data_IF_588294183571
#
_entry.id   IF_588294183571
#
_cell.length_a   1.000
_cell.length_b   1.000
_cell.length_c   1.000
_cell.angle_alpha   90.00
_cell.angle_beta   90.00
_cell.angle_gamma   90.00
#
_symmetry.space_group_name_H-M   'P 1'
#
loop_
_entity.id
_entity.type
_entity.pdbx_description
1 polymer ?
#
# COMPACT_ATOMS: atom_id res chain seq x y z
N UNK A 1 -24.22 -4.93 -15.21
CA UNK A 1 -22.53 -5.13 -15.65
C UNK A 1 -22.22 -4.11 -14.99
N UNK A 2 -22.29 -2.76 -15.63
CA UNK A 2 -21.99 -1.14 -15.31
C UNK A 2 -21.81 -0.76 -14.04
N UNK A 3 -22.43 -1.17 -12.85
CA UNK A 3 -22.20 -0.89 -11.72
C UNK A 3 -20.64 -1.93 -11.17
N UNK A 4 -20.95 -3.42 -11.33
CA UNK A 4 -20.17 -4.32 -11.11
C UNK A 4 -18.89 -3.91 -11.97
N UNK A 5 -18.66 -3.06 -12.73
CA UNK A 5 -17.46 -2.88 -13.68
C UNK A 5 -16.81 -1.42 -12.62
N UNK A 6 -17.78 -0.63 -12.35
CA UNK A 6 -16.82 0.63 -11.82
C UNK A 6 -16.41 0.71 -9.76
N UNK A 7 -17.23 -0.75 -9.67
CA UNK A 7 -16.60 -1.37 -8.24
C UNK A 7 -15.39 -1.68 -8.67
N UNK A 8 -15.21 -2.80 -9.26
CA UNK A 8 -13.75 -3.41 -9.56
C UNK A 8 -12.84 -2.33 -10.17
N UNK A 9 -13.20 -1.24 -10.83
CA UNK A 9 -11.99 -0.28 -11.28
C UNK A 9 -11.67 0.68 -10.13
N UNK A 10 -12.67 0.97 -9.28
CA UNK A 10 -12.87 1.98 -7.53
C UNK A 10 -11.17 1.05 -7.15
N UNK A 11 -11.56 -0.44 -6.71
CA UNK A 11 -10.86 -1.34 -5.88
C UNK A 11 -9.62 -1.37 -6.58
N UNK A 12 -9.30 -1.88 -8.40
CA UNK A 12 -8.09 -2.22 -8.61
C UNK A 12 -7.55 -0.51 -8.77
N UNK A 13 -7.77 0.57 -9.41
CA UNK A 13 -7.15 1.47 -8.82
C UNK A 13 -6.46 2.03 -7.56
N UNK A 14 -7.13 1.21 -6.69
CA UNK A 14 -6.77 1.65 -5.00
C UNK A 14 -5.24 0.69 -4.82
N UNK A 15 -5.44 -0.76 -5.26
CA UNK A 15 -4.59 -1.96 -4.98
C UNK A 15 -3.74 -1.98 -5.91
N UNK A 16 -3.68 -1.18 -7.27
CA UNK A 16 -3.12 -1.68 -8.04
C UNK A 16 -1.42 -0.86 -7.58
N UNK A 17 -1.27 0.53 -7.02
CA UNK A 17 0.31 0.65 -6.58
C UNK A 17 0.72 0.16 -5.53
N UNK A 18 -0.07 -0.52 -4.79
CA UNK A 18 0.10 -1.21 -3.30
C UNK A 18 0.86 -2.00 -4.05
N UNK A 19 0.32 -2.70 -5.14
CA UNK A 19 0.83 -4.43 -4.87
C UNK A 19 1.29 -3.73 -6.55
N UNK A 20 2.20 -3.03 -6.75
CA UNK A 20 3.08 -3.12 -7.43
C UNK A 20 4.66 -2.72 -6.72
N UNK A 21 4.56 -2.65 -5.19
CA UNK A 21 5.29 -3.08 -4.69
C UNK A 21 6.01 -4.21 -4.20
N UNK A 22 7.16 -4.39 -4.61
CA UNK A 22 7.90 -5.85 -4.39
C UNK A 22 7.80 -6.11 -2.76
N UNK A 23 8.12 -5.22 -2.21
CA UNK A 23 8.25 -6.05 -0.41
C UNK A 23 6.77 -5.91 -0.01
N UNK A 24 5.73 -4.84 -0.28
CA UNK A 24 4.07 -5.88 0.15
C UNK A 24 3.96 -7.31 -0.84
N UNK A 25 4.18 -7.01 -1.92
CA UNK A 25 3.89 -8.60 -2.51
C UNK A 25 5.04 -10.09 -1.84
N UNK A 26 6.42 -9.41 -1.18
CA UNK A 26 6.93 -10.66 -0.46
C UNK A 26 5.69 -10.82 0.71
N UNK A 27 5.07 -9.75 1.37
CA UNK A 27 4.77 -9.92 2.89
C UNK A 27 3.32 -10.16 2.62
N UNK A 28 2.79 -10.19 1.21
CA UNK A 28 1.32 -10.91 1.03
C UNK A 28 1.55 -11.70 -0.17
N UNK A 29 1.98 -12.64 -0.43
CA UNK A 29 2.37 -13.17 -1.82
C UNK A 29 0.53 -14.19 -2.19
N UNK A 30 0.06 -14.18 -1.32
CA UNK A 30 -1.52 -14.97 -1.65
C UNK A 30 -2.20 -14.14 -2.31
N UNK A 31 -2.09 -12.95 -1.42
CA UNK A 31 -2.95 -11.51 -2.27
C UNK A 31 -2.41 -11.17 -3.37
N UNK A 32 -1.38 -10.99 -3.72
CA UNK A 32 -0.58 -10.26 -4.47
C UNK A 32 -0.74 -11.44 -6.25
N UNK A 33 -1.10 -12.89 -5.70
CA UNK A 33 -1.27 -13.93 -6.61
C UNK A 33 -2.65 -13.33 -7.23
N UNK A 34 -3.36 -13.21 -5.79
CA UNK A 34 -4.83 -13.30 -6.53
C UNK A 34 -5.35 -11.94 -7.10
N UNK A 35 -3.90 -11.14 -6.92
CA UNK A 35 -4.25 -9.17 -7.34
C UNK A 35 -4.00 -9.54 -8.63
N UNK A 36 -2.78 -10.01 -9.14
CA UNK A 36 -2.21 -10.34 -10.20
C UNK A 36 -3.22 -11.25 -11.74
N UNK A 37 -4.02 -12.04 -11.11
CA UNK A 37 -5.16 -12.86 -11.74
C UNK A 37 -6.29 -11.45 -11.93
N UNK A 38 -6.65 -10.87 -11.27
CA UNK A 38 -7.25 -9.71 -11.23
C UNK A 38 -6.64 -8.95 -12.43
N UNK A 39 -5.81 -8.28 -12.21
CA UNK A 39 -4.88 -7.23 -13.24
C UNK A 39 -5.17 -7.66 -14.57
N UNK A 40 -4.84 -9.01 -14.70
CA UNK A 40 -4.49 -9.51 -16.07
C UNK A 40 -6.12 -10.12 -16.59
N UNK A 41 -7.09 -9.72 -15.88
CA UNK A 41 -8.65 -10.22 -16.55
C UNK A 41 -9.19 -8.93 -16.82
N UNK A 42 -8.65 -7.41 -15.65
CA UNK A 42 -9.18 -6.12 -15.65
C UNK A 42 -8.42 -5.62 -17.05
N UNK A 43 -7.26 -5.72 -17.18
CA UNK A 43 -6.59 -4.98 -18.21
C UNK A 43 -7.30 -5.36 -20.11
N UNK A 44 -7.38 -6.67 -19.99
CA UNK A 44 -7.67 -7.89 -21.02
C UNK A 44 -9.17 -7.38 -21.45
N UNK A 45 -9.69 -7.20 -20.50
CA UNK A 45 -11.41 -6.92 -20.29
C UNK A 45 -11.25 -5.16 -20.82
N UNK A 46 -10.50 -4.37 -20.43
CA UNK A 46 -10.61 -2.54 -20.82
C UNK A 46 -9.99 -2.74 -22.02
N UNK A 47 -9.27 -3.26 -22.95
CA UNK A 47 -8.30 -3.69 -23.81
C UNK A 47 -9.48 -3.63 -25.12
N UNK A 48 -10.38 -5.14 -24.73
CA UNK A 48 -11.57 -5.40 -25.23
C UNK A 48 -12.87 -4.12 -25.54
N UNK A 49 -13.04 -3.72 -24.42
CA UNK A 49 -13.99 -2.51 -24.50
C UNK A 49 -13.04 -1.10 -25.27
N UNK A 50 -11.69 -0.87 -25.30
CA UNK A 50 -11.51 0.27 -25.99
C UNK A 50 -11.36 -0.53 -27.58
N UNK A 51 -11.14 -1.76 -28.21
CA UNK A 51 -11.67 -2.19 -29.14
C UNK A 51 -13.04 -2.04 -29.92
N UNK A 52 -14.25 -1.83 -28.86
CA UNK A 52 -15.61 -1.55 -29.56
C UNK A 52 -16.19 -0.79 -28.43
N UNK A 53 -16.12 0.70 -28.13
CA UNK A 53 -16.71 0.74 -26.92
C UNK A 53 -18.18 1.08 -27.00
N UNK A 54 -18.93 0.29 -27.23
CA UNK A 54 -20.35 0.56 -27.92
C UNK A 54 -20.91 -0.18 -26.30
N UNK A 55 -21.12 0.68 -25.66
CA UNK A 55 -21.37 0.06 -24.60
C UNK A 55 -22.90 -1.19 -24.27
N UNK A 56 -23.98 -1.09 -25.55
CA UNK A 56 -24.63 -2.22 -25.45
C UNK A 56 -24.40 -3.46 -26.19
N UNK A 57 -23.20 -3.42 -26.80
CA UNK A 57 -22.59 -4.42 -27.42
C UNK A 57 -21.91 -4.98 -26.16
N UNK A 58 -20.89 -4.04 -25.46
CA UNK A 58 -19.84 -4.60 -24.51
C UNK A 58 -20.45 -5.33 -23.73
N UNK A 59 -21.56 -5.27 -22.80
CA UNK A 59 -22.53 -5.37 -21.65
C UNK A 59 -23.02 -6.82 -22.12
N UNK A 60 -23.14 -7.07 -23.50
CA UNK A 60 -23.81 -8.15 -23.47
C UNK A 60 -22.42 -8.96 -24.36
N UNK A 61 -21.03 -9.32 -23.96
CA UNK A 61 -20.25 -10.23 -24.17
C UNK A 61 -20.32 -11.01 -23.22
N UNK A 62 -20.15 -12.47 -23.75
CA UNK A 62 -20.32 -13.46 -23.05
C UNK A 62 -19.18 -13.68 -21.95
N UNK A 63 -19.46 -14.16 -21.01
CA UNK A 63 -18.68 -13.84 -19.55
C UNK A 63 -18.30 -12.78 -19.34
N UNK A 64 -18.47 -11.57 -19.33
CA UNK A 64 -17.92 -10.77 -18.97
C UNK A 64 -18.87 -10.20 -17.28
N UNK A 65 -20.04 -10.40 -17.71
CA UNK A 65 -20.66 -10.59 -15.90
C UNK A 65 -19.93 -11.82 -15.18
N UNK A 66 -19.32 -12.57 -15.45
CA UNK A 66 -19.06 -13.34 -14.35
C UNK A 66 -17.98 -13.39 -14.21
N UNK A 67 -17.34 -12.92 -15.23
CA UNK A 67 -15.71 -12.56 -15.25
C UNK A 67 -15.65 -11.22 -14.02
N UNK A 68 -16.45 -10.36 -13.93
CA UNK A 68 -16.26 -8.94 -13.03
C UNK A 68 -16.76 -9.57 -11.63
N UNK A 69 -17.67 -10.61 -11.64
CA UNK A 69 -18.56 -10.79 -9.66
C UNK A 69 -16.79 -11.38 -9.85
N UNK A 70 -16.11 -12.58 -10.53
CA UNK A 70 -15.34 -13.59 -9.75
C UNK A 70 -14.04 -12.06 -9.07
N UNK A 71 -13.40 -11.09 -10.15
CA UNK A 71 -12.76 -10.29 -9.80
C UNK A 71 -13.21 -9.66 -8.96
N UNK A 72 -14.49 -9.06 -8.37
CA UNK A 72 -14.75 -8.39 -7.39
C UNK A 72 -14.56 -9.26 -6.11
N UNK A 73 -14.79 -10.32 -6.26
CA UNK A 73 -14.83 -11.67 -4.92
C UNK A 73 -13.83 -11.70 -4.21
N UNK A 74 -12.87 -11.55 -5.51
CA UNK A 74 -11.17 -11.80 -4.99
C UNK A 74 -10.78 -10.15 -4.81
N UNK A 75 -11.17 -9.64 -5.42
CA UNK A 75 -10.50 -8.00 -4.95
C UNK A 75 -10.91 -7.87 -3.03
N UNK A 76 -12.46 -7.85 -2.59
CA UNK A 76 -12.94 -8.01 -1.59
C UNK A 76 -12.05 -8.56 -0.76
N UNK A 77 -11.16 -9.92 -1.14
CA UNK A 77 -10.87 -11.21 -0.37
C UNK A 77 -9.15 -9.79 0.12
N UNK A 78 -8.69 -9.76 -0.95
CA UNK A 78 -7.68 -8.97 -0.91
C UNK A 78 -7.57 -7.56 0.00
N UNK A 79 -8.78 -6.79 -0.18
CA UNK A 79 -8.59 -6.14 0.82
C UNK A 79 -9.41 -6.77 2.07
N UNK A 80 -9.70 -7.33 2.19
CA UNK A 80 -9.53 -7.95 3.45
C UNK A 80 -8.11 -8.62 4.51
N UNK A 81 -7.34 -9.38 3.28
CA UNK A 81 -5.87 -9.27 3.80
C UNK A 81 -5.05 -8.09 3.92
N UNK A 82 -5.22 -7.26 3.03
CA UNK A 82 -5.08 -5.87 3.26
C UNK A 82 -4.93 -5.47 4.81
N UNK A 83 -6.29 -4.85 5.21
CA UNK A 83 -6.96 -4.71 6.33
C UNK A 83 -6.08 -5.18 7.59
N UNK A 84 -6.11 -6.76 7.26
CA UNK A 84 -5.65 -7.76 8.44
C UNK A 84 -3.90 -7.44 8.74
N UNK A 85 -3.20 -7.18 7.75
CA UNK A 85 -1.74 -7.34 7.36
C UNK A 85 -1.50 -6.12 8.17
N UNK A 86 -2.44 -4.65 8.19
CA UNK A 86 -2.29 -3.49 8.50
C UNK A 86 -2.22 -3.65 9.81
N UNK A 87 -3.54 -3.75 10.46
CA UNK A 87 -3.82 -4.11 12.14
C UNK A 87 -2.92 -4.93 12.54
N UNK A 88 -1.72 -6.23 11.93
CA UNK A 88 -0.92 -6.97 12.27
C UNK A 88 0.11 -6.12 12.72
N UNK A 89 0.62 -5.24 11.86
CA UNK A 89 1.67 -4.47 11.74
C UNK A 89 1.46 -3.14 13.16
N UNK A 90 0.04 -2.73 12.85
CA UNK A 90 0.06 -2.04 14.62
C UNK A 90 -0.24 -2.43 15.61
N UNK A 91 -0.86 -3.75 15.58
CA UNK A 91 -0.38 -4.52 16.59
C UNK A 91 0.91 -4.72 17.15
N UNK A 92 2.20 -4.57 16.33
CA UNK A 92 3.38 -4.79 16.61
C UNK A 92 4.33 -3.55 17.17
N UNK A 93 3.76 -2.29 16.42
CA UNK A 93 4.06 -1.18 16.75
C UNK A 93 2.83 -0.09 16.85
N UNK A 94 2.50 -0.08 18.27
CA UNK A 94 1.08 0.44 18.55
C UNK A 94 0.95 2.43 18.06
N UNK A 95 2.07 3.02 18.01
CA UNK A 95 2.17 4.28 16.92
C UNK A 95 1.26 4.35 15.88
N UNK A 96 1.71 3.30 15.10
CA UNK A 96 1.01 3.27 13.65
C UNK A 96 -0.48 3.27 13.40
N UNK A 97 -1.25 2.77 14.96
CA UNK A 97 -2.69 3.29 15.65
C UNK A 97 -3.13 5.37 14.75
N UNK A 98 -2.00 5.96 15.56
CA UNK A 98 -1.82 7.27 14.70
C UNK A 98 -2.37 7.52 13.43
N UNK A 99 -1.38 6.74 12.30
CA UNK A 99 -1.64 7.02 10.64
C UNK A 99 -2.57 6.18 10.40
N UNK A 100 -3.52 6.79 9.12
CA UNK A 100 -4.26 6.21 8.48
C UNK A 100 -3.84 4.77 7.63
N UNK A 101 -4.74 4.05 6.90
CA UNK A 101 -3.95 3.35 6.20
C UNK A 101 -3.23 3.84 4.86
N UNK A 102 -3.83 4.31 4.31
CA UNK A 102 -2.48 5.03 3.09
C UNK A 102 -1.24 5.58 3.64
N UNK A 103 -1.62 6.13 4.63
CA UNK A 103 0.15 6.55 5.42
C UNK A 103 0.77 5.42 6.03
N UNK A 104 0.36 4.70 6.55
CA UNK A 104 1.09 3.42 6.66
C UNK A 104 1.70 2.43 5.54
N UNK A 105 0.31 2.32 4.60
CA UNK A 105 1.20 1.70 3.18
C UNK A 105 2.52 2.78 2.62
N UNK A 106 2.39 4.30 3.04
CA UNK A 106 3.33 4.68 2.38
C UNK A 106 4.92 4.22 2.82
N UNK A 107 4.71 4.08 4.17
CA UNK A 107 5.80 3.47 4.76
C UNK A 107 6.21 2.58 4.77
N UNK A 108 4.90 1.28 4.48
CA UNK A 108 5.34 -0.55 4.28
C UNK A 108 5.65 -0.83 2.51
N UNK A 109 5.44 0.24 1.79
CA UNK A 109 5.70 0.54 0.27
C UNK A 109 7.54 0.02 0.13
N UNK A 110 7.85 0.99 0.69
CA UNK A 110 9.65 1.45 0.42
C UNK A 110 10.21 1.18 1.35
N UNK A 111 10.57 0.20 2.21
CA UNK A 111 10.77 0.23 3.02
C UNK A 111 12.79 0.20 3.92
N UNK A 112 13.21 0.03 2.21
CA UNK A 112 14.69 0.27 1.72
C UNK A 112 14.82 1.73 2.22
N UNK A 113 14.01 2.41 2.06
CA UNK A 113 14.20 4.25 2.28
C UNK A 113 13.73 4.69 3.63
N UNK A 114 15.04 4.83 4.47
CA UNK A 114 14.40 5.07 6.23
C UNK A 114 13.59 6.94 5.84
N UNK A 115 13.86 7.63 5.20
CA UNK A 115 13.26 8.91 4.85
C UNK A 115 12.27 8.91 4.56
N UNK A 116 11.75 7.56 4.36
CA UNK A 116 10.44 7.85 4.12
C UNK A 116 9.32 8.00 5.51
N UNK A 117 9.56 7.47 6.66
CA UNK A 117 9.12 7.54 7.98
C UNK A 117 8.65 9.35 8.30
N UNK A 118 9.92 10.13 7.70
CA UNK A 118 9.97 11.54 8.23
C UNK A 118 8.27 11.98 8.24
N UNK A 119 7.80 12.57 7.06
CA UNK A 119 6.98 13.16 6.93
C UNK A 119 5.63 12.56 7.90
N UNK A 120 5.22 11.36 8.44
CA UNK A 120 4.54 10.41 9.74
C UNK A 120 4.89 10.70 11.09
N UNK A 121 6.22 10.92 11.26
CA UNK A 121 6.69 10.70 12.77
C UNK A 121 6.25 11.89 13.95
N UNK A 122 5.59 13.09 13.05
CA UNK A 122 4.96 14.10 13.52
C UNK A 122 3.79 13.76 14.32
N UNK A 123 2.47 12.60 13.33
CA UNK A 123 1.46 12.13 13.91
C UNK A 123 1.68 10.65 15.29
N UNK A 124 2.66 9.75 14.99
CA UNK A 124 3.01 9.30 15.83
C UNK A 124 4.12 9.29 17.26
N UNK A 125 4.53 10.66 17.01
CA UNK A 125 5.31 11.39 18.12
C UNK A 125 4.87 12.16 18.41
N UNK A 126 4.64 13.00 19.78
CA UNK A 126 4.39 14.30 19.97
C UNK A 126 5.42 15.31 20.02
N UNK A 127 6.62 15.20 20.57
CA UNK A 127 7.94 15.83 20.57
C UNK A 127 9.12 15.47 19.58
N UNK A 128 8.23 14.78 18.18
CA UNK A 128 9.10 14.06 17.06
C UNK A 128 8.97 14.25 16.01
N UNK A 129 9.72 15.21 15.61
CA UNK A 129 8.69 16.05 14.26
C UNK A 129 9.88 15.00 13.23
N UNK A 130 11.22 15.33 13.03
CA UNK A 130 12.08 14.46 12.44
C UNK A 130 13.00 13.64 13.38
N UNK A 131 13.80 12.68 12.36
CA UNK A 131 15.06 12.61 12.85
C UNK A 131 15.88 12.66 12.17
N UNK A 132 17.21 13.15 12.87
CA UNK A 132 18.35 13.74 12.46
C UNK A 132 19.60 12.61 11.29
N UNK A 133 19.15 12.75 10.44
CA UNK A 133 20.27 11.31 9.37
C UNK A 133 21.92 12.38 8.96
N UNK A 134 22.34 11.83 8.67
CA UNK A 134 23.47 11.58 8.12
C UNK A 134 23.47 11.11 6.44
N UNK A 135 24.83 11.71 5.44
CA UNK A 135 24.66 11.06 4.41
C UNK A 135 24.62 10.35 4.11
N UNK A 136 25.23 9.16 4.95
CA UNK A 136 24.87 7.20 5.23
C UNK A 136 23.76 6.71 5.76
N UNK A 137 22.73 7.62 5.87
CA UNK A 137 21.41 7.47 6.58
C UNK A 137 21.49 6.85 8.08
N UNK A 138 22.47 7.12 8.81
CA UNK A 138 22.68 6.95 9.87
C UNK A 138 21.78 7.67 11.19
N UNK A 139 21.34 7.85 11.57
CA UNK A 139 20.27 8.40 12.67
C UNK A 139 21.12 8.70 13.93
N UNK A 140 21.58 9.95 14.69
CA UNK A 140 22.52 10.38 15.30
C UNK A 140 21.78 11.20 16.06
N UNK A 141 20.44 11.52 15.82
CA UNK A 141 19.07 11.95 17.05
C UNK A 141 17.96 12.75 16.56
N UNK A 142 16.76 13.11 17.06
CA UNK A 142 15.61 13.54 16.83
C UNK A 142 15.69 14.94 16.57
N UNK A 143 14.99 15.34 15.88
CA UNK A 143 14.27 16.84 15.74
C UNK A 143 12.87 17.41 16.03
N UNK A 144 12.71 18.18 16.74
CA UNK A 144 11.41 19.04 17.26
C UNK A 144 11.19 19.76 16.45
N UNK A 145 9.56 19.84 16.68
CA UNK A 145 9.00 20.67 15.58
C UNK A 145 8.99 22.34 15.49
N UNK A 146 9.77 22.67 16.87
CA UNK A 146 10.60 23.77 16.83
C UNK A 146 11.83 24.03 16.78
N UNK A 147 12.22 22.73 16.02
CA UNK A 147 13.95 22.75 15.41
C UNK A 147 14.74 22.38 16.48
N UNK A 148 14.64 22.20 17.72
CA UNK A 148 15.56 21.99 18.62
C UNK A 148 16.09 20.16 18.19
N UNK A 149 17.45 20.23 18.16
CA UNK A 149 17.91 18.99 18.02
C UNK A 149 18.33 18.22 19.07
N UNK A 150 18.26 16.92 19.63
CA UNK A 150 18.41 16.19 20.54
C UNK A 150 19.54 15.32 20.50
N UNK A 151 20.46 15.21 20.34
CA UNK A 151 21.71 14.45 19.91
C UNK A 151 21.21 12.98 20.74
N UNK A 152 21.72 11.71 20.37
CA UNK A 152 21.40 10.52 20.99
C UNK A 152 22.96 10.08 21.46
N UNK A 153 22.84 9.54 22.49
CA UNK A 153 24.26 8.94 23.01
C UNK A 153 24.80 7.92 22.35
N UNK A 154 23.98 7.23 21.04
CA UNK A 154 23.95 5.68 20.18
C UNK A 154 23.44 5.99 19.00
N UNK A 155 23.93 5.97 17.76
CA UNK A 155 23.83 6.09 16.25
C UNK A 155 23.06 4.99 16.45
N UNK A 156 22.43 4.95 15.39
CA UNK A 156 21.06 3.84 14.74
C UNK A 156 21.04 3.61 13.23
N UNK A 157 21.34 3.11 13.16
CA UNK A 157 21.74 2.40 11.81
C UNK A 157 20.33 1.53 11.33
N UNK A 158 19.49 2.45 10.33
CA UNK A 158 18.30 1.71 9.61
C UNK A 158 18.46 0.31 8.73
N UNK A 159 19.67 0.04 8.48
CA UNK A 159 19.95 -0.77 7.40
C UNK A 159 20.90 -2.25 8.43
N UNK A 160 20.72 -2.21 9.41
CA UNK A 160 21.23 -3.07 10.30
C UNK A 160 20.13 -3.95 10.74
N UNK A 161 18.77 -3.21 11.07
CA UNK A 161 17.26 -3.70 11.47
C UNK A 161 17.00 -4.84 10.88
N UNK A 162 17.16 -4.70 9.03
CA UNK A 162 16.93 -5.79 8.10
C UNK A 162 15.31 -5.59 7.62
N UNK A 163 14.35 -5.01 8.15
CA UNK A 163 13.24 -4.55 7.29
C UNK A 163 12.32 -6.15 7.91
N UNK A 164 12.59 -6.28 9.54
CA UNK A 164 11.63 -7.22 9.99
C UNK A 164 9.96 -6.80 9.77
#
# INVERSE_FOLDING_TARGET
VMDLWLKVQAQWLYLEPIFASDDIKKQMPKEAERFAKVDGVFRATVAKCLEDPKVLVFTRTEGLLDSLKESFDLLELINKGLNAYLEQKRLYFPRFFFLSNDELLEILAETKDPLRVQPHLKKCFEAIAKLHFDDSLVIHGMISSETELVPWPRTLNPAEARGA
#
